data_IF_601525758420
#
_entry.id   IF_601525758420
#
_cell.length_a   1.000
_cell.length_b   1.000
_cell.length_c   1.000
_cell.angle_alpha   90.00
_cell.angle_beta   90.00
_cell.angle_gamma   90.00
#
_symmetry.space_group_name_H-M   'P 1'
#
loop_
_entity.id
_entity.type
_entity.pdbx_description
1 polymer ?
#
# COMPACT_ATOMS: atom_id res chain seq x y z
N UNK A 1 30.08 -18.05 -26.55
CA UNK A 1 30.05 -17.50 -25.52
C UNK A 1 29.34 -16.36 -25.59
N UNK A 2 27.69 -16.76 -25.32
CA UNK A 2 26.87 -15.77 -25.19
C UNK A 2 26.92 -15.07 -23.78
N UNK A 3 27.11 -14.17 -24.29
CA UNK A 3 27.05 -13.15 -22.74
C UNK A 3 25.37 -13.14 -22.45
N UNK A 4 25.33 -13.60 -20.94
CA UNK A 4 23.98 -14.04 -20.56
C UNK A 4 23.86 -12.20 -20.31
N UNK A 5 22.38 -11.98 -20.80
CA UNK A 5 21.33 -10.62 -20.75
C UNK A 5 21.44 -10.76 -19.45
N UNK A 6 22.27 -9.57 -18.63
CA UNK A 6 21.69 -9.54 -16.85
C UNK A 6 20.48 -8.91 -17.17
N UNK A 7 19.39 -9.49 -17.01
CA UNK A 7 17.86 -8.37 -17.20
C UNK A 7 18.33 -8.02 -16.13
N UNK A 8 18.44 -6.64 -16.09
CA UNK A 8 18.44 -5.80 -15.00
C UNK A 8 16.93 -6.07 -13.67
N UNK A 9 17.63 -5.94 -12.49
CA UNK A 9 16.24 -6.23 -11.68
C UNK A 9 15.20 -5.33 -11.33
N UNK A 10 14.17 -6.02 -11.27
CA UNK A 10 13.06 -5.36 -11.01
C UNK A 10 13.06 -4.47 -9.57
N UNK A 11 12.37 -3.68 -10.08
CA UNK A 11 11.93 -2.35 -8.86
C UNK A 11 10.86 -2.13 -8.76
N UNK A 12 10.32 -1.69 -7.52
CA UNK A 12 9.03 -1.87 -6.62
C UNK A 12 9.04 -0.23 -6.39
N UNK A 13 8.18 0.47 -6.33
CA UNK A 13 7.73 2.39 -5.37
C UNK A 13 7.01 1.64 -4.83
N UNK A 14 7.28 1.86 -3.52
CA UNK A 14 6.10 1.66 -2.28
C UNK A 14 5.63 2.83 -1.83
N UNK A 15 4.51 3.33 -1.77
CA UNK A 15 4.12 5.36 -1.70
C UNK A 15 3.10 4.58 -0.71
N UNK A 16 3.17 5.67 0.55
CA UNK A 16 2.26 5.85 1.77
C UNK A 16 2.15 6.10 3.17
N UNK A 17 1.49 5.80 3.96
CA UNK A 17 2.09 6.28 5.27
C UNK A 17 2.80 5.47 6.41
N UNK A 18 2.42 5.21 7.55
CA UNK A 18 3.09 4.37 8.47
C UNK A 18 2.50 2.85 8.22
N UNK A 19 1.42 2.44 7.85
CA UNK A 19 1.29 1.14 7.50
C UNK A 19 2.15 0.48 6.25
N UNK A 20 2.98 1.70 5.39
CA UNK A 20 3.83 1.18 4.48
C UNK A 20 5.04 1.05 5.02
N UNK A 21 5.62 2.02 5.86
CA UNK A 21 6.74 2.05 6.09
C UNK A 21 6.75 0.95 7.14
N UNK A 22 6.20 0.34 7.87
CA UNK A 22 5.62 -0.88 8.92
C UNK A 22 6.08 0.02 10.11
N UNK A 23 5.25 1.04 10.33
CA UNK A 23 5.65 1.65 11.72
C UNK A 23 5.55 0.65 12.82
N UNK A 24 6.27 1.18 14.34
CA UNK A 24 6.56 0.02 14.78
C UNK A 24 6.84 -1.23 14.80
N UNK A 25 7.36 -2.06 13.84
CA UNK A 25 7.83 -3.43 13.61
C UNK A 25 9.51 -3.35 13.02
N UNK A 26 9.74 -4.18 13.06
CA UNK A 26 11.58 -3.83 12.39
C UNK A 26 11.23 -3.38 10.24
N UNK A 27 11.96 -2.82 9.79
CA UNK A 27 11.57 -2.85 8.42
C UNK A 27 11.78 -3.78 7.80
N UNK A 28 12.32 -4.94 7.70
CA UNK A 28 12.61 -6.11 7.46
C UNK A 28 11.22 -6.71 7.58
N UNK A 29 10.24 -6.66 8.31
CA UNK A 29 9.15 -7.21 8.37
C UNK A 29 8.15 -6.63 7.50
N UNK A 30 8.08 -5.40 7.29
CA UNK A 30 7.18 -3.91 6.50
C UNK A 30 6.77 -5.00 5.21
N UNK A 31 5.12 -4.83 5.37
CA UNK A 31 4.55 -5.36 4.30
C UNK A 31 5.37 -5.51 2.69
N UNK A 32 5.68 -4.21 2.47
CA UNK A 32 6.84 -4.00 0.90
C UNK A 32 7.99 -4.82 0.90
N UNK A 33 8.09 -4.72 2.16
CA UNK A 33 9.80 -5.83 2.37
C UNK A 33 9.55 -7.41 2.03
N UNK A 34 8.08 -8.19 3.07
CA UNK A 34 7.81 -9.29 3.02
C UNK A 34 7.41 -9.61 1.24
N UNK A 35 6.61 -8.81 0.66
CA UNK A 35 6.24 -8.84 -0.49
C UNK A 35 7.40 -9.65 -1.38
N UNK A 36 8.33 -8.34 -1.79
CA UNK A 36 9.92 -8.66 -1.98
C UNK A 36 10.32 -9.90 -1.98
N UNK A 37 10.26 -10.68 -0.86
CA UNK A 37 11.02 -11.71 -0.15
C UNK A 37 10.03 -12.76 -1.02
N UNK A 38 9.08 -12.31 -0.42
CA UNK A 38 7.67 -13.65 -1.95
C UNK A 38 7.77 -13.80 -2.75
N UNK A 39 7.94 -12.99 -3.85
CA UNK A 39 8.69 -13.06 -5.41
C UNK A 39 10.35 -13.61 -5.46
N UNK A 40 10.73 -13.01 -4.68
CA UNK A 40 12.51 -13.94 -4.46
C UNK A 40 12.57 -15.29 -4.39
N UNK A 41 11.46 -15.59 -3.28
CA UNK A 41 11.34 -16.96 -3.46
C UNK A 41 10.73 -17.94 -4.38
N UNK A 42 9.75 -17.12 -5.54
CA UNK A 42 9.55 -17.78 -6.53
C UNK A 42 10.30 -17.58 -7.77
N UNK A 43 11.50 -16.89 -7.30
CA UNK A 43 12.53 -16.86 -8.47
C UNK A 43 12.35 -15.53 -9.00
N UNK A 44 11.99 -14.43 -8.86
CA UNK A 44 11.46 -12.97 -9.32
C UNK A 44 12.98 -12.37 -9.05
N UNK A 45 13.60 -11.80 -9.80
CA UNK A 45 14.75 -11.64 -9.79
C UNK A 45 13.99 -9.76 -9.48
N UNK A 46 14.42 -9.16 -8.31
CA UNK A 46 13.73 -8.07 -7.44
C UNK A 46 14.72 -7.43 -6.74
N UNK A 47 14.82 -5.94 -6.75
CA UNK A 47 15.72 -5.43 -5.45
C UNK A 47 14.86 -5.10 -4.84
N UNK A 48 15.17 -4.74 -3.67
CA UNK A 48 14.28 -3.97 -1.88
C UNK A 48 13.70 -2.82 -2.76
N UNK A 49 12.29 -3.03 -1.96
CA UNK A 49 11.38 -1.57 -2.31
C UNK A 49 12.23 -0.45 -2.09
N UNK A 50 12.15 0.34 -2.90
CA UNK A 50 12.08 1.74 -2.91
C UNK A 50 10.75 2.17 -1.96
N UNK A 51 11.04 3.28 -0.71
CA UNK A 51 9.66 3.03 0.16
C UNK A 51 9.90 5.16 0.33
N UNK A 52 8.57 5.46 -0.31
CA UNK A 52 8.28 6.32 0.14
C UNK A 52 7.02 7.04 0.60
N UNK A 53 7.41 6.95 2.38
CA UNK A 53 5.98 6.80 3.19
C UNK A 53 6.85 7.95 4.24
N UNK A 54 6.11 7.90 5.47
CA UNK A 54 5.78 8.26 6.70
C UNK A 54 4.82 8.65 7.41
N UNK A 55 5.27 8.29 8.92
CA UNK A 55 4.32 7.94 10.09
C UNK A 55 3.55 9.32 9.76
N UNK A 56 1.70 9.36 9.96
CA UNK A 56 0.79 10.26 9.86
C UNK A 56 0.17 11.67 8.84
N UNK A 57 1.28 10.59 7.70
CA UNK A 57 1.16 11.40 6.01
C UNK A 57 -0.49 11.06 5.81
N UNK A 58 -1.02 12.50 5.39
CA UNK A 58 -2.33 12.07 4.61
C UNK A 58 -1.76 12.63 3.27
N UNK A 59 -2.98 12.17 1.79
CA UNK A 59 -2.43 12.18 0.94
C UNK A 59 -1.64 13.52 0.29
N UNK A 60 -2.09 15.33 0.77
CA UNK A 60 -1.39 15.85 0.12
C UNK A 60 0.32 15.94 1.09
N UNK A 61 0.02 15.59 1.70
CA UNK A 61 2.02 15.34 2.72
C UNK A 61 2.30 14.39 1.83
N UNK A 62 1.69 12.88 1.18
CA UNK A 62 2.85 12.22 0.59
C UNK A 62 2.56 12.79 -0.95
N UNK A 63 1.97 13.33 -1.63
CA UNK A 63 2.13 14.40 -2.52
C UNK A 63 3.14 15.25 -2.48
N UNK A 64 3.37 16.01 -1.60
CA UNK A 64 4.80 16.76 -1.33
C UNK A 64 5.91 15.96 -0.81
N UNK A 65 5.81 14.71 -0.03
CA UNK A 65 6.86 14.33 0.10
C UNK A 65 8.05 13.43 -1.27
N UNK A 66 7.23 13.25 -2.64
CA UNK A 66 6.99 12.61 -3.81
C UNK A 66 8.15 13.64 -4.32
N UNK A 67 7.61 15.09 -4.24
CA UNK A 67 7.93 16.21 -4.91
C UNK A 67 9.54 16.28 -4.46
N UNK A 68 9.81 16.41 -3.10
CA UNK A 68 10.40 16.43 -2.46
C UNK A 68 11.99 15.11 -2.63
N UNK A 69 11.39 14.36 -3.22
CA UNK A 69 12.17 12.84 -3.52
C UNK A 69 12.29 13.19 -5.25
N UNK A 70 11.57 13.43 -5.87
CA UNK A 70 12.21 13.62 -7.37
C UNK A 70 13.15 14.03 -8.00
N UNK A 71 14.16 13.77 -8.98
CA UNK A 71 13.47 12.68 -10.00
C UNK A 71 13.59 11.31 -9.34
N UNK A 72 12.48 10.68 -9.60
CA UNK A 72 11.92 9.49 -9.29
C UNK A 72 12.69 7.83 -10.15
N UNK A 73 12.39 8.83 -11.39
CA UNK A 73 12.55 7.71 -12.52
C UNK A 73 10.87 7.45 -12.99
N UNK A 74 10.70 6.92 -14.49
CA UNK A 74 9.24 6.38 -14.24
C UNK A 74 9.36 5.14 -14.98
N UNK A 75 10.07 4.07 -14.75
CA UNK A 75 10.43 2.80 -15.02
C UNK A 75 10.32 1.50 -13.93
N UNK A 76 9.63 1.90 -13.24
CA UNK A 76 9.24 1.13 -12.02
C UNK A 76 8.44 -0.29 -12.13
N UNK A 77 9.28 -1.36 -12.13
CA UNK A 77 8.24 -2.30 -12.43
C UNK A 77 6.85 -2.57 -11.92
N UNK A 78 6.65 -2.10 -10.53
CA UNK A 78 6.08 -2.20 -9.83
C UNK A 78 5.56 -0.93 -9.04
N UNK A 79 4.57 -0.54 -8.90
CA UNK A 79 4.12 0.82 -8.00
C UNK A 79 2.85 0.41 -7.42
N UNK A 80 3.01 0.33 -5.63
CA UNK A 80 2.03 0.08 -4.92
C UNK A 80 1.39 1.87 -4.05
N UNK A 81 0.41 1.78 -4.11
CA UNK A 81 -0.43 3.31 -2.70
C UNK A 81 -1.22 2.40 -1.91
N UNK A 82 -0.71 2.78 -0.75
CA UNK A 82 -1.83 2.99 0.97
C UNK A 82 -1.62 4.03 1.21
N UNK A 83 -2.60 5.08 1.01
CA UNK A 83 -2.68 6.05 1.95
C UNK A 83 -4.14 6.48 2.23
N UNK A 84 -4.25 7.10 2.95
CA UNK A 84 -5.75 7.92 3.79
C UNK A 84 -6.62 7.67 5.03
N UNK A 85 -6.01 6.90 5.79
CA UNK A 85 -5.78 6.48 7.26
C UNK A 85 -6.06 7.88 7.98
N UNK A 86 -4.71 8.86 7.57
CA UNK A 86 -4.78 9.94 8.40
C UNK A 86 -5.76 10.83 7.80
N UNK A 87 -6.22 10.97 6.19
CA UNK A 87 -7.20 12.08 6.09
C UNK A 87 -8.49 11.47 6.55
N UNK A 88 -9.35 10.47 6.92
CA UNK A 88 -10.33 9.91 7.84
C UNK A 88 -9.67 10.57 9.14
N UNK A 89 -8.57 9.81 9.92
CA UNK A 89 -8.39 10.30 10.98
C UNK A 89 -8.11 11.87 11.49
N UNK A 90 -8.35 12.59 10.55
CA UNK A 90 -7.72 13.98 10.68
C UNK A 90 -9.22 15.08 10.32
N UNK A 91 -10.94 13.77 9.97
CA UNK A 91 -11.51 14.52 9.18
C UNK A 91 -11.69 15.30 8.07
N UNK A 92 -10.69 14.69 7.26
CA UNK A 92 -10.61 14.95 5.58
C UNK A 92 -12.05 15.10 5.29
N UNK A 93 -12.48 15.74 4.15
CA UNK A 93 -13.64 15.27 3.36
C UNK A 93 -13.27 14.26 2.08
N UNK A 94 -14.66 13.82 2.08
CA UNK A 94 -14.08 12.72 1.15
C UNK A 94 -13.85 13.43 -0.34
N UNK A 95 -14.55 15.00 -0.66
CA UNK A 95 -14.28 15.09 -1.76
C UNK A 95 -12.87 15.32 -2.06
N UNK A 96 -12.55 15.71 -1.05
CA UNK A 96 -10.53 16.24 -0.80
C UNK A 96 -10.06 14.80 -0.94
N UNK A 97 -10.08 13.66 -0.04
CA UNK A 97 -9.70 12.64 -0.48
C UNK A 97 -9.76 12.07 -1.69
N UNK A 98 -10.91 12.23 -2.64
CA UNK A 98 -11.28 11.84 -3.77
C UNK A 98 -10.10 12.45 -5.16
N UNK A 99 -10.27 13.39 -4.67
CA UNK A 99 -9.07 14.87 -5.77
C UNK A 99 -8.04 14.20 -5.17
N UNK A 100 -7.38 14.08 -3.85
CA UNK A 100 -6.10 14.16 -4.12
C UNK A 100 -5.55 12.40 -4.24
N UNK A 101 -6.14 11.55 -3.90
CA UNK A 101 -6.06 10.03 -4.06
C UNK A 101 -5.97 10.02 -5.58
N UNK A 102 -6.66 10.34 -6.46
CA UNK A 102 -6.84 10.38 -7.76
C UNK A 102 -4.84 11.24 -8.62
N UNK A 103 -5.21 12.10 -8.26
CA UNK A 103 -3.58 12.78 -8.47
C UNK A 103 -2.96 11.67 -8.08
N UNK A 104 -2.68 11.55 -6.72
CA UNK A 104 -1.39 10.10 -6.42
C UNK A 104 -1.65 9.02 -7.40
N UNK A 105 -2.67 8.78 -7.51
CA UNK A 105 -2.59 7.57 -8.44
C UNK A 105 -2.31 7.96 -9.77
N UNK A 106 -2.44 9.05 -10.39
CA UNK A 106 -2.06 9.36 -11.78
C UNK A 106 -0.47 9.32 -11.91
N UNK A 107 0.27 10.01 -10.34
CA UNK A 107 1.65 9.85 -10.48
C UNK A 107 2.43 8.35 -10.12
N UNK A 108 1.45 7.26 -9.91
CA UNK A 108 2.09 6.20 -9.30
C UNK A 108 1.99 5.56 -11.15
N UNK A 109 1.10 5.48 -11.79
CA UNK A 109 1.18 4.84 -13.09
C UNK A 109 2.30 6.32 -13.62
N UNK A 110 2.27 7.02 -13.61
CA UNK A 110 3.41 7.74 -14.25
C UNK A 110 4.45 7.35 -13.83
N UNK A 111 5.28 7.13 -12.62
CA UNK A 111 5.91 5.95 -12.18
C UNK A 111 6.59 4.67 -13.03
N UNK A 112 5.26 4.02 -13.37
CA UNK A 112 5.38 2.92 -13.69
C UNK A 112 5.49 2.82 -15.64
N UNK A 113 5.88 4.39 -15.72
CA UNK A 113 5.59 4.29 -17.21
C UNK A 113 4.83 4.36 -17.71
N UNK A 114 3.71 4.88 -17.12
CA UNK A 114 2.34 4.39 -17.57
C UNK A 114 1.24 3.81 -18.04
N UNK A 115 1.60 2.47 -17.36
CA UNK A 115 1.20 1.49 -17.00
C UNK A 115 0.39 1.36 -15.97
N UNK A 116 -1.18 1.11 -16.25
CA UNK A 116 -1.83 1.12 -14.62
C UNK A 116 -1.69 -0.24 -14.27
N UNK A 117 -1.57 -0.95 -15.28
CA UNK A 117 -1.32 -2.35 -15.26
C UNK A 117 -0.38 -3.39 -14.34
N UNK A 118 0.84 -2.11 -13.99
CA UNK A 118 1.85 -2.37 -12.97
C UNK A 118 1.42 -1.23 -11.79
N UNK A 119 0.35 -1.35 -11.61
CA UNK A 119 0.26 -0.68 -10.13
C UNK A 119 -0.55 -1.32 -9.48
N UNK A 120 -0.72 -0.94 -7.94
CA UNK A 120 -1.62 -1.71 -7.74
C UNK A 120 -2.10 -0.50 -5.82
N UNK A 121 -3.44 -0.55 -5.92
CA UNK A 121 -3.80 0.00 -4.87
C UNK A 121 -3.98 -1.29 -3.32
N UNK A 122 -3.27 -1.09 -2.06
CA UNK A 122 -4.08 -1.46 -1.01
C UNK A 122 -5.05 -0.55 -0.08
N UNK A 123 -6.12 -1.41 0.33
CA UNK A 123 -7.29 -1.10 1.00
C UNK A 123 -6.51 -0.07 2.32
N UNK A 124 -7.24 0.69 3.21
CA UNK A 124 -6.87 1.09 3.97
C UNK A 124 -7.73 -0.05 4.90
N UNK A 125 -6.70 -0.22 5.90
CA UNK A 125 -6.87 -1.48 6.92
C UNK A 125 -8.37 -0.77 7.73
N UNK A 126 -9.02 -1.76 8.86
CA UNK A 126 -9.93 -1.36 9.55
C UNK A 126 -9.28 -1.10 10.88
N UNK A 127 -8.79 -0.25 11.53
CA UNK A 127 -8.14 -0.02 12.93
C UNK A 127 -9.40 0.44 13.92
N UNK A 128 -10.56 0.26 13.62
CA UNK A 128 -11.72 0.63 14.60
C UNK A 128 -11.87 -0.36 15.45
N UNK A 129 -11.32 -1.99 15.09
CA UNK A 129 -10.90 -2.96 15.90
C UNK A 129 -10.03 -2.96 17.20
N UNK A 130 -8.93 -2.23 17.07
CA UNK A 130 -7.62 -2.27 17.80
C UNK A 130 -7.96 -1.59 19.20
N UNK A 131 -6.88 -2.55 20.02
CA UNK A 131 -6.82 -1.35 21.85
C UNK A 131 -7.13 -0.08 21.54
N UNK A 132 -6.52 0.71 20.35
CA UNK A 132 -6.18 2.15 20.52
C UNK A 132 -7.19 2.55 20.11
N UNK A 133 -8.40 1.93 19.12
CA UNK A 133 -9.34 2.59 18.57
C UNK A 133 -10.72 2.60 20.03
N UNK A 134 -10.53 1.63 20.46
CA UNK A 134 -10.83 1.41 22.05
C UNK A 134 -10.77 2.40 23.35
N UNK A 135 -9.20 3.21 23.54
CA UNK A 135 -9.06 3.53 23.94
C UNK A 135 -8.92 5.10 23.33
N UNK A 136 -9.31 5.65 22.67
CA UNK A 136 -9.55 7.14 21.52
C UNK A 136 -10.28 7.51 22.21
N UNK A 137 -11.53 7.30 22.79
CA UNK A 137 -12.77 7.47 22.79
C UNK A 137 -13.89 7.88 21.61
N UNK A 138 -13.00 7.75 20.69
CA UNK A 138 -14.01 7.75 19.40
C UNK A 138 -15.27 7.00 19.26
N UNK A 139 -16.36 6.94 18.27
CA UNK A 139 -17.27 6.00 17.99
C UNK A 139 -16.76 5.07 16.77
N UNK A 140 -16.39 4.19 17.42
CA UNK A 140 -15.39 2.84 16.61
C UNK A 140 -16.73 2.78 15.34
N UNK A 141 -17.51 2.35 15.46
CA UNK A 141 -18.81 2.21 14.31
C UNK A 141 -18.38 2.99 13.42
N UNK A 142 -18.13 4.67 14.01
CA UNK A 142 -18.17 5.44 13.02
C UNK A 142 -16.97 5.27 12.10
N UNK A 143 -15.98 5.11 12.76
CA UNK A 143 -14.49 4.91 12.22
C UNK A 143 -14.63 3.61 11.17
N UNK A 144 -14.86 2.96 11.35
CA UNK A 144 -14.92 2.13 10.48
C UNK A 144 -16.30 2.39 9.02
N UNK A 145 -17.21 2.73 9.66
CA UNK A 145 -18.21 3.51 8.43
C UNK A 145 -17.39 4.17 7.47
N UNK A 146 -16.91 5.03 8.19
CA UNK A 146 -15.76 6.31 7.30
C UNK A 146 -14.75 5.03 6.13
N UNK A 147 -14.02 4.45 6.92
CA UNK A 147 -13.16 3.65 6.33
C UNK A 147 -13.48 3.00 4.96
N UNK A 148 -15.14 2.69 5.34
CA UNK A 148 -15.54 1.59 4.36
C UNK A 148 -15.79 2.68 3.14
N UNK A 149 -16.29 3.71 3.04
CA UNK A 149 -16.59 4.46 2.41
C UNK A 149 -15.16 5.41 1.61
N UNK A 150 -14.19 5.81 2.38
CA UNK A 150 -12.86 5.73 2.05
C UNK A 150 -12.62 4.79 1.30
N UNK A 151 -12.32 3.51 1.25
CA UNK A 151 -12.17 2.64 0.74
C UNK A 151 -12.66 2.32 -0.99
N UNK A 152 -14.31 2.59 -0.59
CA UNK A 152 -14.74 2.62 -1.66
C UNK A 152 -14.97 3.73 -2.66
N UNK A 153 -14.47 5.15 -1.87
CA UNK A 153 -14.06 6.07 -3.12
C UNK A 153 -12.22 5.48 -4.23
N UNK A 154 -11.79 4.90 -3.40
CA UNK A 154 -10.15 4.46 -3.70
C UNK A 154 -10.54 3.28 -4.56
N UNK A 155 -11.42 2.40 -4.47
CA UNK A 155 -12.00 1.38 -5.10
C UNK A 155 -12.21 1.33 -6.15
N UNK A 156 -13.40 2.60 -6.64
CA UNK A 156 -14.12 3.09 -7.78
C UNK A 156 -12.70 3.72 -8.64
N UNK A 157 -12.02 4.84 -7.46
CA UNK A 157 -11.17 5.48 -9.32
C UNK A 157 -9.85 4.50 -9.59
N UNK A 158 -9.80 3.55 -9.26
CA UNK A 158 -8.82 2.22 -9.26
C UNK A 158 -9.85 1.84 -10.21
N UNK A 159 -10.94 1.14 -10.37
CA UNK A 159 -11.40 0.81 -11.78
C UNK A 159 -11.81 1.91 -13.30
N UNK A 160 -11.41 2.63 -12.73
CA UNK A 160 -11.59 3.56 -13.25
C UNK A 160 -10.23 3.74 -14.27
N UNK A 161 -9.34 3.75 -13.47
CA UNK A 161 -8.17 3.85 -13.91
C UNK A 161 -7.30 2.49 -14.54
N UNK A 162 -8.38 1.41 -14.44
CA UNK A 162 -7.64 0.18 -14.67
C UNK A 162 -6.25 -0.21 -13.77
N UNK A 163 -6.58 0.38 -12.33
CA UNK A 163 -5.52 -0.33 -11.39
C UNK A 163 -6.02 -1.00 -10.66
N UNK A 164 -5.52 -2.16 -10.33
CA UNK A 164 -5.96 -3.22 -9.31
C UNK A 164 -5.90 -2.64 -8.09
N UNK A 165 -7.13 -3.11 -7.18
CA UNK A 165 -7.06 -2.87 -5.62
C UNK A 165 -7.13 -4.41 -4.74
N UNK A 166 -6.44 -4.18 -3.72
CA UNK A 166 -6.04 -5.04 -3.13
C UNK A 166 -7.00 -5.22 -1.49
N UNK A 167 -8.16 -5.90 -1.39
CA UNK A 167 -9.13 -5.50 -0.35
C UNK A 167 -8.57 -6.40 1.03
N UNK A 168 -7.55 -5.40 2.21
CA UNK A 168 -7.08 -6.05 2.90
C UNK A 168 -7.89 -5.54 4.33
N UNK A 169 -8.81 -4.70 4.00
CA UNK A 169 -9.64 -4.34 5.28
C UNK A 169 -10.37 -5.64 5.89
N UNK A 170 -11.01 -6.61 5.42
CA UNK A 170 -11.89 -7.65 6.10
C UNK A 170 -10.60 -8.69 6.72
N UNK A 171 -9.47 -8.89 6.29
CA UNK A 171 -8.24 -9.37 7.61
C UNK A 171 -7.86 -9.05 8.51
N UNK A 172 -7.94 -7.86 7.98
CA UNK A 172 -7.34 -6.35 9.70
C UNK A 172 -8.97 -6.42 10.13
N UNK A 173 -10.12 -6.25 9.70
CA UNK A 173 -11.35 -6.32 10.85
C UNK A 173 -11.68 -7.52 11.86
N UNK A 174 -11.07 -8.73 10.81
CA UNK A 174 -11.52 -10.10 11.05
C UNK A 174 -10.28 -10.34 12.62
N UNK A 175 -8.86 -9.85 12.06
CA UNK A 175 -7.85 -9.88 13.12
C UNK A 175 -7.17 -9.25 13.66
N UNK A 176 -7.53 -7.89 13.83
CA UNK A 176 -7.58 -6.73 14.18
C UNK A 176 -7.34 -6.46 15.89
N UNK A 177 -8.16 -7.01 16.31
CA UNK A 177 -8.07 -8.04 17.96
C UNK A 177 -7.21 -8.13 18.38
N UNK A 178 -6.44 -8.98 17.61
CA UNK A 178 -5.48 -10.62 18.26
C UNK A 178 -4.29 -9.78 19.00
N UNK A 179 -3.62 -9.34 19.93
CA UNK A 179 -2.40 -9.22 19.96
C UNK A 179 -1.30 -9.73 19.49
N UNK A 180 -1.40 -10.97 18.75
CA UNK A 180 -0.52 -11.46 17.74
C UNK A 180 -0.38 -10.27 16.62
N UNK A 181 -1.52 -10.04 15.90
CA UNK A 181 -1.28 -9.40 14.73
C UNK A 181 -1.18 -7.96 15.02
N UNK A 182 -1.01 -7.49 16.09
CA UNK A 182 -0.66 -5.58 16.37
C UNK A 182 0.44 -5.56 16.99
N UNK A 183 1.32 -4.66 16.50
CA UNK A 183 2.79 -4.22 16.88
C UNK A 183 2.14 -3.81 18.69
N UNK A 184 3.48 -3.53 19.25
CA UNK A 184 3.43 -3.18 20.94
C UNK A 184 2.81 -1.64 21.09
N UNK A 185 2.40 -1.20 20.18
CA UNK A 185 1.42 0.22 20.13
C UNK A 185 0.06 -0.01 20.43
N UNK A 186 -0.77 -1.50 20.02
CA UNK A 186 -2.02 -1.26 20.02
C UNK A 186 -2.90 -0.98 18.94
N UNK A 187 -2.15 -0.06 17.48
CA UNK A 187 -2.46 0.52 16.11
C UNK A 187 -1.91 -0.10 14.97
N UNK A 188 -0.63 -0.11 15.09
CA UNK A 188 0.12 -0.42 13.95
C UNK A 188 -0.10 -2.10 13.68
N UNK A 189 -0.02 -2.93 12.62
CA UNK A 189 0.24 -4.28 12.39
C UNK A 189 1.49 -4.60 12.66
N UNK A 190 1.42 -6.22 13.04
CA UNK A 190 2.93 -6.72 13.41
C UNK A 190 3.22 -7.47 12.18
N UNK A 191 4.53 -8.05 12.29
CA UNK A 191 4.83 -9.07 10.79
C UNK A 191 3.73 -9.94 10.82
N UNK A 192 2.77 -10.45 11.43
CA UNK A 192 2.28 -11.45 11.00
C UNK A 192 1.05 -10.44 10.55
N UNK A 193 0.18 -9.36 10.54
CA UNK A 193 -0.51 -9.10 10.02
C UNK A 193 -0.05 -8.41 8.81
N UNK A 194 1.23 -7.97 8.38
CA UNK A 194 1.43 -7.69 7.68
C UNK A 194 2.17 -8.66 6.01
N UNK A 195 2.62 -10.29 6.66
CA UNK A 195 2.08 -11.55 6.13
C UNK A 195 0.88 -11.87 5.33
N UNK A 196 -0.57 -11.83 6.42
CA UNK A 196 -1.57 -11.53 5.44
C UNK A 196 -1.70 -10.88 4.53
N UNK A 197 -1.65 -9.49 4.90
CA UNK A 197 -1.65 -8.55 3.47
C UNK A 197 -1.18 -8.62 2.25
N UNK A 198 0.44 -9.26 2.52
CA UNK A 198 1.59 -10.02 1.58
C UNK A 198 0.75 -10.92 0.78
N UNK A 199 0.03 -12.13 1.66
CA UNK A 199 -0.64 -13.22 1.37
C UNK A 199 -1.88 -12.99 -0.18
N UNK A 200 -2.62 -11.84 0.47
CA UNK A 200 -3.54 -10.82 -0.66
C UNK A 200 -3.18 -10.69 -1.41
N UNK A 201 -1.92 -9.90 -1.19
CA UNK A 201 -1.05 -8.98 -2.62
C UNK A 201 -0.45 -9.62 -3.64
N UNK A 202 -0.35 -11.10 -2.93
CA UNK A 202 1.00 -11.32 -3.80
C UNK A 202 0.80 -12.13 -4.89
N UNK A 203 -0.93 -12.57 -5.08
CA UNK A 203 -1.44 -13.21 -6.43
C UNK A 203 -2.08 -12.09 -7.85
N UNK A 204 -2.10 -10.93 -6.74
CA UNK A 204 -2.51 -9.85 -7.94
C UNK A 204 -1.16 -9.37 -8.55
N UNK A 205 -0.28 -9.18 -7.49
CA UNK A 205 1.33 -8.74 -8.59
C UNK A 205 1.50 -9.86 -9.14
N UNK A 206 1.51 -11.12 -9.13
CA UNK A 206 1.94 -12.11 -9.66
C UNK A 206 1.24 -11.65 -11.15
N UNK A 207 0.05 -11.54 -10.93
CA UNK A 207 -0.72 -11.19 -12.84
C UNK A 207 -0.15 -9.96 -13.01
N UNK A 208 -0.12 -8.94 -12.36
CA UNK A 208 0.74 -7.56 -12.90
C UNK A 208 2.07 -7.87 -13.54
N UNK A 209 2.75 -8.90 -13.08
CA UNK A 209 4.12 -8.96 -13.92
C UNK A 209 4.11 -10.26 -15.12
N UNK A 210 2.85 -11.02 -14.56
CA UNK A 210 2.82 -12.01 -16.17
C UNK A 210 2.53 -11.34 -17.04
N UNK A 211 1.41 -10.80 -17.19
CA UNK A 211 0.84 -9.67 -17.98
C UNK A 211 2.00 -9.17 -18.85
N UNK A 212 2.96 -8.96 -18.91
CA UNK A 212 4.33 -8.33 -19.35
C UNK A 212 5.10 -9.37 -20.91
N UNK A 213 4.64 -10.63 -20.29
CA UNK A 213 5.41 -11.54 -21.15
C UNK A 213 4.30 -12.35 -22.07
N UNK A 214 3.28 -12.16 -22.12
CA UNK A 214 2.70 -12.06 -23.61
C UNK A 214 2.97 -11.65 -24.53
N UNK A 215 3.61 -11.80 -25.88
CA UNK A 215 4.22 -11.16 -26.98
C UNK A 215 2.63 -10.50 -28.31
#
# INVERSE_FOLDING_TARGET
>A
MYAADISAALQLLALGDSYTIGESVDPANSWPMQLVEALRAEGVVIDPPKIIAATGWTTDELSAAIDAAEPLGHQYALVSLLIGVNNQYRGRTFDDYAQEFATLLERAIGFAGRRADRVFVLAIPDWSVTPFAAQSGRDIQAISRELDAYNAVAANICVERGVAFVDIAPVSRARGAEAAMLAEDGLHPSAAMYAEWTRLALPVVRRLLNEVSAP
#
